data_IF_922959930060
#
_entry.id   IF_922959930060
#
_cell.length_a   1.000
_cell.length_b   1.000
_cell.length_c   1.000
_cell.angle_alpha   90.00
_cell.angle_beta   90.00
_cell.angle_gamma   90.00
#
_symmetry.space_group_name_H-M   'P 1'
#
loop_
_entity.id
_entity.type
_entity.pdbx_description
1 polymer ?
#
# COMPACT_ATOMS: atom_id res chain seq x y z
N UNK A 1 -15.80 -0.61 -26.29
CA UNK A 1 -15.24 0.58 -25.78
C UNK A 1 -14.57 0.84 -24.42
N UNK A 2 -13.26 0.85 -24.55
CA UNK A 2 -12.59 0.60 -23.04
C UNK A 2 -12.54 1.98 -22.23
N UNK A 3 -13.01 2.30 -21.55
CA UNK A 3 -13.46 3.53 -20.78
C UNK A 3 -12.13 3.34 -19.56
N UNK A 4 -10.97 4.03 -20.37
CA UNK A 4 -9.93 4.53 -19.57
C UNK A 4 -9.90 6.01 -18.82
N UNK A 5 -10.42 6.19 -17.51
CA UNK A 5 -10.28 7.77 -16.87
C UNK A 5 -8.76 8.07 -16.60
N UNK A 6 -8.50 9.05 -17.57
CA UNK A 6 -6.74 9.49 -16.98
C UNK A 6 -6.93 10.15 -15.27
N UNK A 7 -6.22 9.71 -15.09
CA UNK A 7 -5.99 10.41 -13.29
C UNK A 7 -4.68 11.51 -13.90
N UNK A 8 -5.00 12.70 -13.88
CA UNK A 8 -4.26 13.48 -13.50
C UNK A 8 -4.08 14.07 -12.20
N UNK A 9 -2.77 14.63 -12.14
CA UNK A 9 -2.35 14.48 -10.31
C UNK A 9 -1.15 14.84 -10.19
N UNK A 10 -0.39 15.88 -10.67
CA UNK A 10 0.94 16.33 -10.29
C UNK A 10 0.53 17.00 -8.37
N UNK A 11 1.00 16.67 -8.10
CA UNK A 11 0.86 16.68 -6.16
C UNK A 11 2.02 16.04 -5.74
N UNK A 12 3.21 17.02 -5.42
CA UNK A 12 4.13 17.14 -5.08
C UNK A 12 3.67 16.29 -3.53
N UNK A 13 4.92 15.12 -3.43
CA UNK A 13 4.80 14.27 -2.01
C UNK A 13 5.11 15.25 -1.02
N UNK A 14 4.68 16.10 -0.52
CA UNK A 14 4.84 17.00 0.96
C UNK A 14 5.29 15.72 1.76
N UNK A 15 5.68 14.93 2.45
CA UNK A 15 6.06 14.08 3.77
C UNK A 15 4.80 14.68 4.99
N UNK A 16 3.49 14.22 4.38
CA UNK A 16 2.75 14.70 5.62
C UNK A 16 2.59 13.39 6.23
N UNK A 17 3.01 13.70 7.73
CA UNK A 17 2.35 12.27 8.60
C UNK A 17 1.30 11.39 8.12
N UNK A 18 1.57 10.38 8.14
CA UNK A 18 1.07 9.30 7.34
C UNK A 18 -0.20 8.80 8.18
N UNK A 19 -1.36 9.88 8.05
CA UNK A 19 -2.68 9.64 9.16
C UNK A 19 -2.86 8.51 8.55
N UNK A 20 -2.73 7.19 8.85
CA UNK A 20 -3.69 6.06 8.42
C UNK A 20 -4.76 6.59 8.62
N UNK A 21 -5.47 6.23 7.73
CA UNK A 21 -7.02 6.69 8.23
C UNK A 21 -7.71 5.54 8.73
N UNK A 22 -8.57 5.53 9.91
CA UNK A 22 -8.73 4.42 10.89
C UNK A 22 -10.01 3.13 9.44
N UNK A 23 -10.56 4.49 8.76
CA UNK A 23 -11.53 3.62 7.69
C UNK A 23 -10.75 2.90 6.55
N UNK A 24 -9.45 3.35 6.56
CA UNK A 24 -8.33 2.66 5.32
C UNK A 24 -8.63 1.25 5.03
N UNK A 25 -9.22 0.32 5.97
CA UNK A 25 -8.97 -1.11 5.72
C UNK A 25 -10.77 -1.58 6.19
N UNK A 26 -11.45 -2.04 5.44
CA UNK A 26 -12.44 -2.71 6.12
C UNK A 26 -12.29 -3.74 7.12
N UNK A 27 -13.00 -4.28 7.75
CA UNK A 27 -13.42 -5.27 8.99
C UNK A 27 -12.51 -6.58 8.45
N UNK A 28 -13.31 -6.58 7.00
CA UNK A 28 -12.87 -8.09 6.77
C UNK A 28 -11.50 -8.08 6.44
N UNK A 29 -11.65 -7.44 5.99
CA UNK A 29 -9.98 -7.12 5.31
C UNK A 29 -9.14 -6.93 6.23
N UNK A 30 -9.13 -7.38 7.37
CA UNK A 30 -8.10 -7.13 8.74
C UNK A 30 -6.97 -8.36 8.80
N UNK A 31 -7.67 -9.36 8.40
CA UNK A 31 -6.93 -10.81 8.18
C UNK A 31 -5.73 -10.52 6.88
N UNK A 32 -6.43 -10.27 5.98
CA UNK A 32 -5.71 -10.00 4.49
C UNK A 32 -4.22 -8.68 4.70
N UNK A 33 -4.72 -7.89 5.45
CA UNK A 33 -4.02 -6.91 6.10
C UNK A 33 -2.98 -7.27 6.41
N UNK A 34 -2.49 -8.24 7.73
CA UNK A 34 -1.74 -8.39 8.49
C UNK A 34 -1.07 -9.45 7.77
N UNK A 35 -2.00 -10.62 6.54
CA UNK A 35 -0.75 -11.22 6.07
C UNK A 35 -0.18 -10.44 4.89
N UNK A 36 -0.45 -9.84 4.41
CA UNK A 36 -0.17 -8.58 3.81
C UNK A 36 1.52 -7.73 4.53
N UNK A 37 0.79 -7.37 5.58
CA UNK A 37 2.24 -6.98 6.43
C UNK A 37 3.00 -8.03 6.79
N UNK A 38 3.24 -9.24 7.35
CA UNK A 38 4.31 -9.92 7.31
C UNK A 38 4.83 -10.62 5.99
N UNK A 39 4.23 -10.46 4.97
CA UNK A 39 4.61 -10.91 3.55
C UNK A 39 5.30 -10.00 3.30
N UNK A 40 5.05 -8.41 3.34
CA UNK A 40 6.13 -7.04 3.22
C UNK A 40 7.32 -7.11 4.04
N UNK A 41 6.99 -7.51 5.07
CA UNK A 41 8.03 -7.47 5.88
C UNK A 41 9.59 -8.52 5.71
N UNK A 42 8.69 -9.22 5.22
CA UNK A 42 9.58 -10.65 4.27
C UNK A 42 10.02 -9.98 3.20
N UNK A 43 9.89 -9.51 2.19
CA UNK A 43 9.97 -8.97 1.09
C UNK A 43 11.22 -7.52 1.59
N UNK A 44 11.17 -7.16 2.17
CA UNK A 44 11.64 -5.85 3.04
C UNK A 44 13.36 -7.19 3.68
N UNK A 45 12.97 -7.72 4.65
CA UNK A 45 14.21 -8.29 4.75
C UNK A 45 15.10 -9.20 3.57
N UNK A 46 14.61 -9.57 2.71
CA UNK A 46 15.18 -9.86 1.39
C UNK A 46 15.65 -8.79 0.81
N UNK A 47 15.67 -7.74 1.03
CA UNK A 47 16.04 -6.66 0.03
C UNK A 47 15.08 -6.23 -1.25
N UNK A 48 13.86 -6.51 -0.76
CA UNK A 48 13.15 -5.67 -2.32
C UNK A 48 12.69 -4.44 -1.77
N UNK A 49 13.03 -3.57 -2.45
CA UNK A 49 12.73 -1.75 -2.67
C UNK A 49 11.44 -1.66 -2.14
N UNK A 50 11.04 -0.82 -1.71
CA UNK A 50 9.61 -0.15 -1.47
C UNK A 50 9.02 0.10 -2.73
N UNK A 51 9.01 0.23 -3.83
CA UNK A 51 8.62 0.50 -4.91
C UNK A 51 8.54 -0.93 -5.10
N UNK A 52 8.80 -1.88 -5.51
CA UNK A 52 8.80 -3.22 -5.88
C UNK A 52 7.23 -3.59 -4.95
N UNK A 53 7.52 -3.82 -3.79
CA UNK A 53 6.53 -3.87 -2.60
C UNK A 53 5.17 -3.15 -3.04
N UNK A 54 5.25 -1.77 -3.00
CA UNK A 54 4.34 -1.32 -3.38
C UNK A 54 3.28 -1.28 -5.03
N UNK A 55 4.45 -1.63 -5.84
CA UNK A 55 3.41 -2.67 -7.19
C UNK A 55 3.29 -3.72 -7.13
N UNK A 56 3.90 -4.43 -5.73
CA UNK A 56 2.53 -5.72 -6.08
C UNK A 56 1.76 -5.55 -5.33
N UNK A 57 1.62 -5.09 -3.72
CA UNK A 57 0.66 -5.36 -3.81
C UNK A 57 -0.64 -4.34 -3.99
N UNK A 58 -0.24 -3.33 -4.84
CA UNK A 58 -1.58 -3.07 -6.20
C UNK A 58 -1.66 -3.85 -6.92
N UNK A 59 -0.99 -4.80 -7.62
CA UNK A 59 -1.50 -5.92 -8.72
C UNK A 59 -1.97 -6.96 -7.53
N UNK A 60 -2.30 -7.34 -6.22
CA UNK A 60 -2.80 -7.76 -5.68
C UNK A 60 -4.71 -7.62 -5.31
N UNK A 61 -4.29 -6.21 -5.37
CA UNK A 61 -5.88 -5.56 -5.58
C UNK A 61 -5.57 -4.05 -4.18
N UNK A 62 -4.61 -4.29 -3.88
CA UNK A 62 -4.71 -3.12 -2.56
C UNK A 62 -4.22 -1.72 -3.54
N UNK A 63 -5.19 -0.52 -2.98
CA UNK A 63 -5.08 0.62 -3.32
C UNK A 63 -3.30 1.23 -2.64
N UNK A 64 -3.02 2.23 -4.00
CA UNK A 64 -1.83 3.05 -3.46
C UNK A 64 -1.69 3.95 -1.41
N UNK A 65 -2.93 4.12 -1.15
CA UNK A 65 -2.77 4.46 0.48
C UNK A 65 -2.35 2.88 1.04
N UNK A 66 -3.56 1.96 0.88
CA UNK A 66 -3.12 0.89 1.70
C UNK A 66 -2.22 0.33 1.56
N UNK A 67 -1.16 0.10 0.22
CA UNK A 67 -0.21 -0.38 0.07
C UNK A 67 1.21 0.18 0.71
N UNK A 68 0.82 1.58 0.73
CA UNK A 68 1.83 2.33 1.65
C UNK A 68 1.64 2.59 3.22
N UNK A 69 0.36 2.17 3.65
CA UNK A 69 0.02 1.75 4.61
C UNK A 69 0.52 0.86 5.51
N UNK A 70 0.28 -0.79 4.54
CA UNK A 70 1.01 -1.72 5.00
C UNK A 70 2.32 -1.61 4.85
N UNK A 71 2.97 -1.01 3.85
CA UNK A 71 5.01 -1.25 4.08
C UNK A 71 5.10 -0.59 5.29
N UNK A 72 4.58 0.89 5.36
CA UNK A 72 5.29 1.67 6.54
C UNK A 72 4.89 0.61 7.95
N UNK A 73 3.34 -0.32 8.03
CA UNK A 73 3.25 -1.23 8.98
C UNK A 73 3.93 -2.18 9.22
N UNK A 74 5.07 -2.46 8.32
CA UNK A 74 5.85 -3.34 8.22
C UNK A 74 7.23 -3.06 8.69
N UNK A 75 7.27 -1.94 9.24
CA UNK A 75 8.73 -1.33 9.09
C UNK A 75 8.72 -1.16 10.76
N UNK A 76 7.76 -0.61 11.37
CA UNK A 76 7.14 -0.75 12.69
C UNK A 76 7.70 -1.77 13.16
#
# INVERSE_FOLDING_TARGET
>A
MAKRKPITGDGKVRKAKVMIDPDLFDNDELADKNAAIDWTRSALKEGQSERSILMQLQTTGWSAPQSRAIIDLSKQ
#
